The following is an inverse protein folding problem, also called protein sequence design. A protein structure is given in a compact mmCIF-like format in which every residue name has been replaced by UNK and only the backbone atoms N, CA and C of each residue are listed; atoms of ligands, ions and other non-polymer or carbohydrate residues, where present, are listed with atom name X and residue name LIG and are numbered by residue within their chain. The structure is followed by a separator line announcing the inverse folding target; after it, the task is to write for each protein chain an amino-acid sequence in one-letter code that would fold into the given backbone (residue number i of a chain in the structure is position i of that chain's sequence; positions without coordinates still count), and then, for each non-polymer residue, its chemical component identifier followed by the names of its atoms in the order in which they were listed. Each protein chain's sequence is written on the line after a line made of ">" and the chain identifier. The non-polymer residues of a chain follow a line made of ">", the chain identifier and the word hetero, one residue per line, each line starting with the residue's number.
data_IF_852908763272
#
_entry.id   IF_852908763272
#
_cell.length_a   1.000
_cell.length_b   1.000
_cell.length_c   1.000
_cell.angle_alpha   90.00
_cell.angle_beta   90.00
_cell.angle_gamma   90.00
#
_symmetry.space_group_name_H-M   'P 1'
#
loop_
_entity.id
_entity.type
_entity.pdbx_description
1 polymer ?
#
# COMPACT_ATOMS: atom_id res chain seq x y z
N UNK A 1 -18.48 10.55 -46.27
CA UNK A 1 -17.54 9.42 -45.37
C UNK A 1 -17.60 9.97 -44.24
N UNK A 2 -18.11 9.62 -43.04
CA UNK A 2 -18.16 10.12 -41.55
C UNK A 2 -17.19 9.91 -41.26
N UNK A 3 -16.26 10.47 -40.34
CA UNK A 3 -14.77 9.60 -39.74
C UNK A 3 -15.57 9.72 -37.92
N UNK A 4 -15.46 8.40 -37.79
CA UNK A 4 -15.69 7.87 -36.68
C UNK A 4 -14.68 8.23 -35.56
N UNK A 5 -15.52 8.72 -34.85
CA UNK A 5 -14.71 9.44 -33.51
C UNK A 5 -14.37 8.71 -32.82
N UNK A 6 -13.15 7.94 -32.35
CA UNK A 6 -12.66 7.39 -30.94
C UNK A 6 -12.43 8.26 -30.00
N UNK A 7 -14.03 8.04 -29.22
CA UNK A 7 -13.83 8.10 -28.05
C UNK A 7 -12.82 7.65 -27.05
N UNK A 8 -11.79 8.09 -27.04
CA UNK A 8 -10.50 7.25 -26.39
C UNK A 8 -11.00 8.03 -24.86
N UNK A 9 -12.01 6.89 -24.27
CA UNK A 9 -12.16 6.78 -22.69
C UNK A 9 -10.66 7.07 -22.15
N UNK A 10 -10.37 8.31 -21.38
CA UNK A 10 -8.95 8.66 -20.56
C UNK A 10 -8.78 7.61 -19.69
N UNK A 11 -7.89 6.80 -19.65
CA UNK A 11 -7.58 5.91 -18.56
C UNK A 11 -7.97 6.33 -17.14
N UNK A 12 -8.30 5.76 -16.40
CA UNK A 12 -8.87 6.19 -14.99
C UNK A 12 -7.86 7.20 -14.06
N UNK A 13 -7.59 8.48 -14.60
CA UNK A 13 -6.73 9.33 -13.93
C UNK A 13 -7.15 8.51 -12.30
N UNK A 14 -6.07 8.04 -11.78
CA UNK A 14 -5.93 7.61 -10.33
C UNK A 14 -5.60 8.98 -9.66
N UNK A 15 -7.16 9.98 -9.21
CA UNK A 15 -6.63 10.92 -8.90
C UNK A 15 -5.42 11.42 -8.12
N UNK A 16 -4.68 12.01 -8.32
CA UNK A 16 -3.23 12.22 -7.81
C UNK A 16 -3.81 12.58 -6.45
N UNK A 17 -4.69 13.33 -6.20
CA UNK A 17 -4.69 13.69 -4.64
C UNK A 17 -5.36 12.15 -3.47
N UNK A 18 -6.42 11.05 -4.56
CA UNK A 18 -6.77 10.08 -4.12
C UNK A 18 -5.48 9.21 -3.73
N UNK A 19 -4.17 9.00 -4.71
CA UNK A 19 -2.55 8.23 -4.92
C UNK A 19 -2.11 8.76 -3.70
N UNK A 20 -2.10 9.80 -3.33
CA UNK A 20 -1.51 10.97 -2.30
C UNK A 20 -1.61 10.20 -1.17
N UNK A 21 -3.26 10.70 -0.56
CA UNK A 21 -3.69 9.64 0.41
C UNK A 21 -3.88 8.54 0.63
N UNK A 22 -3.47 7.77 -0.59
CA UNK A 22 -3.52 6.32 -0.68
C UNK A 22 -1.64 5.92 -0.03
N UNK A 23 -1.03 6.68 -0.19
CA UNK A 23 0.55 6.63 0.25
C UNK A 23 0.67 6.88 1.90
N UNK A 24 -0.13 8.22 1.95
CA UNK A 24 0.31 9.04 3.17
C UNK A 24 -0.73 7.38 4.48
N UNK A 25 -1.59 7.30 3.77
CA UNK A 25 -2.52 5.80 4.62
C UNK A 25 -1.57 4.35 5.09
N UNK A 26 -1.29 4.20 3.31
CA UNK A 26 -0.03 2.84 3.95
C UNK A 26 1.02 3.03 4.56
N UNK A 27 1.81 4.66 4.42
CA UNK A 27 2.86 4.88 5.33
C UNK A 27 2.16 4.74 7.05
N UNK A 28 1.24 5.46 6.92
CA UNK A 28 0.76 5.43 8.88
C UNK A 28 0.75 4.04 9.52
N UNK A 29 0.10 3.53 8.45
CA UNK A 29 -0.56 2.00 9.11
C UNK A 29 1.24 1.17 9.42
N UNK A 30 2.38 1.14 8.44
CA UNK A 30 3.58 0.86 8.26
C UNK A 30 4.08 1.32 9.71
N UNK A 31 4.64 2.30 10.09
CA UNK A 31 4.81 2.82 11.13
C UNK A 31 4.49 2.34 12.15
N UNK A 32 3.12 2.06 12.11
CA UNK A 32 2.03 1.68 13.32
C UNK A 32 2.71 -0.05 13.67
N UNK A 33 2.85 -0.74 12.79
CA UNK A 33 3.29 -2.06 12.42
C UNK A 33 4.61 -2.00 12.91
N UNK A 34 5.74 -1.71 12.39
CA UNK A 34 7.25 -1.54 13.00
C UNK A 34 7.11 -1.05 14.54
N UNK A 35 6.46 -0.48 15.17
CA UNK A 35 5.99 0.08 16.33
C UNK A 35 5.83 -1.33 17.05
N UNK A 36 4.98 -2.51 16.92
CA UNK A 36 4.73 -3.45 17.13
C UNK A 36 6.08 -4.13 17.12
N UNK A 37 6.95 -4.23 16.36
CA UNK A 37 7.63 -4.98 16.11
C UNK A 37 8.97 -4.65 17.34
N UNK A 38 8.91 -3.52 18.06
CA UNK A 38 9.75 -2.89 18.91
C UNK A 38 9.61 -3.62 20.13
N UNK A 39 8.54 -4.19 20.46
CA UNK A 39 8.53 -5.80 21.71
C UNK A 39 8.73 -6.88 21.38
N UNK A 40 9.45 -6.80 22.18
CA UNK A 40 10.54 -8.58 22.13
C UNK A 40 9.36 -9.52 22.43
N UNK A 41 9.05 -10.55 21.71
CA UNK A 41 7.80 -11.34 22.58
C UNK A 41 8.59 -12.65 22.99
N UNK A 42 7.85 -13.02 24.33
CA UNK A 42 8.96 -14.57 25.14
C UNK A 42 7.76 -15.47 24.92
N UNK A 43 7.05 -15.25 24.41
CA UNK A 43 5.76 -16.66 24.14
C UNK A 43 5.65 -16.95 22.90
N UNK A 44 5.25 -18.59 22.41
CA UNK A 44 5.30 -18.44 20.82
C UNK A 44 4.08 -18.00 20.16
N UNK A 45 2.91 -17.83 21.03
CA UNK A 45 1.80 -16.55 20.24
C UNK A 45 2.46 -14.93 20.41
N UNK A 46 3.08 -14.80 20.75
CA UNK A 46 4.14 -13.46 20.35
C UNK A 46 5.15 -13.36 19.47
N UNK A 47 5.73 -14.60 19.18
CA UNK A 47 6.55 -14.81 18.11
C UNK A 47 5.49 -15.25 17.09
N UNK A 48 4.35 -15.96 17.07
CA UNK A 48 3.56 -16.46 15.54
C UNK A 48 2.99 -14.58 15.31
N UNK A 49 2.52 -13.99 16.50
CA UNK A 49 2.01 -12.44 15.83
C UNK A 49 3.15 -11.72 15.18
N UNK A 50 4.26 -11.93 15.58
CA UNK A 50 5.66 -11.05 15.27
C UNK A 50 5.68 -11.41 13.71
N UNK A 51 5.63 -12.54 13.36
CA UNK A 51 5.67 -12.81 11.86
C UNK A 51 5.05 -12.80 10.82
N UNK A 52 2.93 -12.74 11.87
CA UNK A 52 2.05 -12.23 10.99
C UNK A 52 2.47 -10.32 10.52
N UNK A 53 3.08 -9.79 11.95
CA UNK A 53 3.37 -8.17 11.82
C UNK A 53 4.37 -8.50 10.33
N UNK A 54 5.31 -9.18 10.37
CA UNK A 54 6.09 -8.72 9.18
C UNK A 54 5.67 -9.33 7.66
N UNK A 55 4.82 -10.15 7.86
CA UNK A 55 3.83 -10.43 6.98
C UNK A 55 3.54 -9.12 6.20
N UNK A 56 2.79 -8.71 6.87
CA UNK A 56 1.47 -7.81 6.26
C UNK A 56 2.53 -6.76 5.77
N UNK A 57 3.71 -6.24 6.69
CA UNK A 57 4.30 -5.24 6.66
C UNK A 57 5.06 -5.43 5.14
N UNK A 58 5.69 -6.53 4.61
CA UNK A 58 5.76 -6.92 3.00
C UNK A 58 4.97 -6.62 2.38
N UNK A 59 3.67 -6.70 2.35
CA UNK A 59 2.78 -7.07 1.64
C UNK A 59 2.38 -5.27 1.52
N UNK A 60 2.47 -4.33 2.77
CA UNK A 60 2.41 -2.92 2.26
C UNK A 60 3.18 -2.52 1.86
N UNK A 61 4.82 -2.65 2.21
CA UNK A 61 5.88 -2.39 0.95
C UNK A 61 5.78 -2.56 -0.23
N UNK A 62 5.27 -3.61 -0.83
CA UNK A 62 4.91 -3.59 -2.05
C UNK A 62 3.60 -2.88 -2.58
N UNK A 63 2.75 -2.39 -2.10
CA UNK A 63 1.69 -1.84 -2.25
C UNK A 63 2.13 -0.37 -2.41
N UNK A 64 2.63 0.03 -1.57
CA UNK A 64 3.64 1.30 -1.10
C UNK A 64 4.08 1.78 -2.69
N UNK A 65 5.42 0.11 -3.10
CA UNK A 65 6.24 0.62 -4.21
C UNK A 65 4.95 0.90 -5.43
N UNK A 66 4.10 -0.29 -5.68
CA UNK A 66 2.97 0.16 -7.21
C UNK A 66 2.61 1.31 -6.85
N UNK A 67 1.99 1.81 -5.62
CA UNK A 67 1.62 3.57 -5.98
C UNK A 67 2.67 4.25 -6.39
N UNK A 68 3.68 4.11 -5.95
CA UNK A 68 4.73 4.97 -6.28
C UNK A 68 5.31 5.20 -7.94
N UNK A 69 5.16 3.89 -8.07
CA UNK A 69 5.54 3.55 -9.61
C UNK A 69 4.64 3.75 -10.41
N UNK A 70 3.11 3.76 -10.13
CA UNK A 70 1.96 4.05 -11.25
C UNK A 70 1.82 5.44 -11.52
N UNK A 71 2.95 6.45 -11.48
CA UNK A 71 3.08 7.86 -11.98
C UNK A 71 3.99 7.93 -13.30
#
# INVERSE_FOLDING_TARGET
>A
MSATSVMTTPAPVVDQAAREKAISYVTTLMSRYEAELEVQPTTDAGLAHIAIVLTQLEDWRGRLARLRSAA
#
